data_IF_348399848844
#
_entry.id   IF_348399848844
#
_cell.length_a   1.000
_cell.length_b   1.000
_cell.length_c   1.000
_cell.angle_alpha   90.00
_cell.angle_beta   90.00
_cell.angle_gamma   90.00
#
_symmetry.space_group_name_H-M   'P 1'
#
loop_
_entity.id
_entity.type
_entity.pdbx_description
1 polymer ?
#
# COMPACT_ATOMS: atom_id res chain seq x y z
N UNK A 1 8.31 12.89 -6.18
CA UNK A 1 7.99 11.68 -7.26
C UNK A 1 9.04 10.68 -7.17
N UNK A 2 8.54 9.61 -6.85
CA UNK A 2 9.66 8.19 -7.43
C UNK A 2 10.11 8.49 -8.41
N UNK A 3 11.59 8.14 -9.02
CA UNK A 3 11.93 7.74 -10.23
C UNK A 3 11.35 6.23 -10.74
N UNK A 4 11.15 6.00 -12.10
CA UNK A 4 10.84 4.40 -12.50
C UNK A 4 12.02 3.86 -12.78
N UNK A 5 13.24 3.67 -12.24
CA UNK A 5 14.26 2.85 -11.72
C UNK A 5 13.71 2.68 -10.00
N UNK A 6 13.43 3.43 -9.15
CA UNK A 6 13.31 2.95 -8.00
C UNK A 6 11.57 2.47 -7.99
N UNK A 7 10.45 2.92 -8.84
CA UNK A 7 9.23 2.13 -8.86
C UNK A 7 10.03 0.54 -8.98
N UNK A 8 10.73 0.32 -10.13
CA UNK A 8 11.45 -1.45 -10.72
C UNK A 8 12.04 -2.04 -9.54
N UNK A 9 12.76 -1.24 -8.49
CA UNK A 9 13.68 -1.82 -7.59
C UNK A 9 12.57 -2.08 -6.43
N UNK A 10 11.47 -1.25 -6.13
CA UNK A 10 10.36 -1.85 -5.29
C UNK A 10 9.51 -2.68 -5.50
N UNK A 11 9.06 -3.00 -7.10
CA UNK A 11 9.02 -3.93 -7.60
C UNK A 11 8.94 -5.54 -7.70
N UNK A 12 10.74 -5.05 -7.59
CA UNK A 12 11.22 -6.64 -7.33
C UNK A 12 11.73 -7.16 -6.01
N UNK A 13 11.79 -6.15 -5.11
CA UNK A 13 12.01 -6.09 -3.90
C UNK A 13 11.11 -7.38 -3.28
N UNK A 14 11.36 -8.14 -3.01
CA UNK A 14 10.67 -9.46 -2.69
C UNK A 14 10.61 -9.76 -0.94
N UNK A 15 11.61 -9.21 -0.07
CA UNK A 15 12.08 -9.36 1.12
C UNK A 15 11.38 -8.40 2.11
N UNK A 16 10.72 -7.22 1.33
CA UNK A 16 11.03 -5.69 2.31
C UNK A 16 9.63 -6.14 2.65
N UNK A 17 9.31 -5.92 3.87
CA UNK A 17 8.23 -5.88 4.47
C UNK A 17 7.04 -4.46 4.20
N UNK A 18 8.30 -3.27 3.53
CA UNK A 18 7.65 -2.49 3.48
C UNK A 18 6.85 -2.37 2.00
N UNK A 19 6.58 -3.05 1.44
CA UNK A 19 6.15 -3.17 0.15
C UNK A 19 5.02 -4.30 -0.45
N UNK A 20 3.88 -3.50 -0.63
CA UNK A 20 2.59 -4.88 -0.90
C UNK A 20 2.08 -4.55 -2.04
N UNK A 21 1.90 -5.83 -3.02
CA UNK A 21 2.02 -6.16 -4.16
C UNK A 21 0.23 -6.54 -4.55
N UNK A 22 -0.14 -5.80 -5.37
CA UNK A 22 -1.55 -6.46 -5.88
C UNK A 22 -2.34 -5.99 -7.08
N UNK A 23 -3.00 -6.90 -7.95
CA UNK A 23 -3.63 -6.97 -9.24
C UNK A 23 -4.84 -6.48 -8.89
N UNK A 24 -5.57 -6.43 -7.49
CA UNK A 24 -6.92 -5.86 -7.59
C UNK A 24 -6.91 -4.53 -7.63
N UNK A 25 -8.05 -4.19 -8.27
CA UNK A 25 -8.36 -2.62 -8.88
C UNK A 25 -9.39 -2.12 -7.62
N UNK A 26 -10.31 -3.32 -6.92
CA UNK A 26 -11.87 -2.91 -6.64
C UNK A 26 -11.70 -3.08 -4.98
N UNK A 27 -10.44 -3.75 -4.49
CA UNK A 27 -10.82 -4.02 -3.31
C UNK A 27 -9.96 -2.51 -2.02
N UNK A 28 -11.57 -2.06 -1.97
CA UNK A 28 -11.13 -0.54 -0.94
C UNK A 28 -10.54 -1.70 0.11
N UNK A 29 -11.25 -2.23 1.10
CA UNK A 29 -10.95 -2.47 2.46
C UNK A 29 -9.23 -2.79 2.24
N UNK A 30 -8.73 -3.75 1.37
CA UNK A 30 -7.73 -4.22 1.38
C UNK A 30 -6.50 -2.74 1.33
N UNK A 31 -6.73 -2.32 0.57
CA UNK A 31 -5.78 -0.71 0.24
C UNK A 31 -5.74 -0.49 1.91
N UNK A 32 -7.25 0.05 2.16
CA UNK A 32 -7.18 0.74 3.34
C UNK A 32 -6.38 0.11 4.45
N UNK A 33 -6.39 -0.97 4.95
CA UNK A 33 -5.20 -1.89 5.86
C UNK A 33 -4.21 -1.67 5.49
N UNK A 34 -3.51 -1.84 3.93
CA UNK A 34 -2.15 -1.90 4.11
C UNK A 34 -1.88 -0.42 4.28
N UNK A 35 -2.25 0.53 4.25
CA UNK A 35 -2.28 2.08 4.30
C UNK A 35 -2.10 2.28 5.45
N UNK A 36 -3.10 1.61 6.26
CA UNK A 36 -3.25 1.95 7.98
C UNK A 36 -2.06 1.06 8.66
N UNK A 37 -1.67 0.03 7.84
CA UNK A 37 -0.21 -0.97 8.33
C UNK A 37 0.69 -0.14 8.36
N UNK A 38 1.04 0.25 7.38
CA UNK A 38 2.12 1.44 6.75
C UNK A 38 2.20 2.38 7.62
N UNK A 39 1.24 2.58 8.11
CA UNK A 39 1.09 4.30 8.68
C UNK A 39 1.50 3.74 10.03
N UNK A 40 1.23 2.55 10.63
CA UNK A 40 1.75 2.36 12.06
C UNK A 40 2.94 2.18 12.20
N UNK A 41 3.85 1.83 11.39
CA UNK A 41 5.08 1.59 11.00
C UNK A 41 5.49 0.48 12.51
N UNK A 42 4.90 -1.03 12.80
CA UNK A 42 5.07 -1.33 14.42
C UNK A 42 6.54 -1.91 13.90
N UNK A 43 7.33 -1.99 12.99
CA UNK A 43 8.91 -2.63 13.44
C UNK A 43 9.69 -1.34 13.25
N UNK A 44 9.02 -0.34 13.44
CA UNK A 44 9.63 0.74 13.36
C UNK A 44 10.82 1.70 12.63
N UNK A 45 10.78 0.89 11.40
CA UNK A 45 11.63 1.31 9.77
C UNK A 45 11.91 2.83 10.16
N UNK A 46 10.95 3.39 10.32
CA UNK A 46 11.09 4.50 10.11
C UNK A 46 11.11 5.21 8.30
N UNK A 47 10.57 4.39 7.66
CA UNK A 47 10.31 3.91 5.92
C UNK A 47 9.04 4.61 5.89
N UNK A 48 8.84 5.30 4.41
CA UNK A 48 7.47 4.89 3.70
C UNK A 48 7.28 3.41 3.66
N UNK A 49 6.10 3.40 3.70
CA UNK A 49 5.61 1.88 3.00
C UNK A 49 5.10 2.09 1.53
N UNK A 50 5.19 1.13 0.70
CA UNK A 50 4.69 1.09 -1.09
C UNK A 50 3.44 0.27 -1.17
N UNK A 51 2.08 0.55 -1.66
CA UNK A 51 1.27 -0.30 -1.93
C UNK A 51 1.51 -0.38 -3.54
N UNK A 52 1.58 -1.53 -4.41
CA UNK A 52 1.49 -1.46 -5.38
C UNK A 52 0.70 -2.39 -6.26
N UNK A 53 -0.14 -1.28 -6.77
CA UNK A 53 -1.38 -1.73 -7.65
C UNK A 53 -0.98 -2.00 -8.96
N UNK A 54 -1.20 -3.26 -9.76
CA UNK A 54 -1.06 -3.33 -10.99
C UNK A 54 0.19 -4.52 -10.73
N UNK A 55 0.79 -5.58 -9.88
CA UNK A 55 1.88 -6.23 -9.99
C UNK A 55 1.37 -7.49 -9.07
N UNK A 56 1.80 -8.09 -9.63
CA UNK A 56 1.42 -9.79 -8.75
C UNK A 56 1.95 -9.99 -8.14
N UNK A 57 1.75 -10.78 -7.12
CA UNK A 57 2.40 -10.68 -5.52
C UNK A 57 3.49 -11.40 -5.00
N UNK A 58 3.42 -12.74 -6.17
CA UNK A 58 4.48 -13.76 -6.13
C UNK A 58 5.64 -13.36 -7.66
N UNK A 59 5.06 -13.21 -8.83
CA UNK A 59 5.97 -13.13 -9.66
C UNK A 59 6.67 -11.66 -9.87
N UNK A 60 6.24 -10.59 -9.28
CA UNK A 60 6.42 -9.06 -9.45
C UNK A 60 6.38 -8.80 -10.92
N UNK A 61 5.44 -9.52 -11.89
CA UNK A 61 4.90 -9.27 -12.86
C UNK A 61 4.07 -8.47 -13.26
N UNK A 62 3.46 -7.24 -13.94
CA UNK A 62 2.76 -6.70 -14.25
C UNK A 62 1.62 -7.06 -14.92
N UNK A 63 0.76 -6.77 -14.26
CA UNK A 63 -0.73 -7.30 -14.76
C UNK A 63 -1.04 -6.69 -15.96
N UNK A 64 -0.60 -5.80 -16.46
CA UNK A 64 -1.13 -5.03 -17.75
C UNK A 64 -2.62 -4.00 -17.63
N UNK A 65 -2.42 -3.36 -16.37
CA UNK A 65 -3.50 -2.52 -15.59
C UNK A 65 -3.15 -1.33 -16.41
N UNK A 66 -4.50 -0.62 -17.24
CA UNK A 66 -4.50 0.32 -17.49
C UNK A 66 -5.47 1.47 -16.37
N UNK A 67 -4.45 2.56 -15.87
CA UNK A 67 -5.48 3.32 -15.10
C UNK A 67 -5.91 3.93 -15.15
N UNK A 68 -6.96 4.29 -14.85
CA UNK A 68 -7.98 5.50 -15.28
C UNK A 68 -8.22 6.45 -13.98
N UNK A 69 -8.94 7.76 -14.25
CA UNK A 69 -9.64 8.69 -13.18
C UNK A 69 -10.13 8.41 -12.08
N UNK A 70 -11.21 7.20 -12.11
CA UNK A 70 -11.80 6.83 -11.02
C UNK A 70 -11.06 5.83 -10.17
N UNK A 71 -10.22 4.56 -10.91
CA UNK A 71 -9.46 4.40 -10.08
C UNK A 71 -8.52 5.13 -8.47
N UNK A 72 -8.18 5.80 -9.84
CA UNK A 72 -7.27 6.92 -8.97
C UNK A 72 -7.82 8.10 -7.89
N UNK A 73 -9.03 8.45 -8.01
CA UNK A 73 -9.88 9.27 -6.89
C UNK A 73 -10.34 8.63 -5.86
N UNK A 74 -10.79 6.70 -6.56
CA UNK A 74 -11.05 6.04 -5.25
C UNK A 74 -9.96 5.42 -4.32
N UNK A 75 -8.96 5.44 -5.01
CA UNK A 75 -7.19 5.29 -3.45
C UNK A 75 -6.95 6.78 -3.15
N UNK A 76 -7.54 7.52 -3.55
CA UNK A 76 -6.57 9.28 -3.10
C UNK A 76 -7.96 9.34 -2.36
N UNK A 77 -9.39 8.97 -2.27
CA UNK A 77 -10.18 9.13 -1.15
C UNK A 77 -9.75 8.50 0.06
N UNK A 78 -9.50 7.41 -0.05
CA UNK A 78 -9.15 6.58 1.27
C UNK A 78 -9.00 7.48 2.34
N UNK A 79 -7.63 7.95 1.76
CA UNK A 79 -7.03 9.55 3.01
C UNK A 79 -7.88 10.15 3.46
N UNK A 80 -9.09 10.74 2.91
CA UNK A 80 -10.11 11.86 3.46
C UNK A 80 -11.76 11.33 3.69
N UNK A 81 -11.77 9.66 3.61
CA UNK A 81 -12.97 9.15 3.39
C UNK A 81 -13.50 9.67 5.20
N UNK A 82 -12.61 9.38 6.16
CA UNK A 82 -12.84 9.45 7.40
C UNK A 82 -12.47 7.79 8.02
N UNK A 83 -12.24 7.16 7.05
CA UNK A 83 -12.44 5.83 7.64
C UNK A 83 -11.04 5.04 8.41
N UNK A 84 -10.12 5.82 8.06
CA UNK A 84 -8.62 5.90 8.62
C UNK A 84 -8.66 7.08 9.13
N UNK A 85 -8.38 6.85 11.08
CA UNK A 85 -7.88 8.03 11.86
C UNK A 85 -6.63 7.75 12.62
N UNK A 86 -5.85 8.38 12.67
CA UNK A 86 -6.21 9.95 12.41
C UNK A 86 -5.40 9.81 10.89
N UNK A 87 -5.95 10.99 10.10
CA UNK A 87 -5.56 10.73 8.38
C UNK A 87 -4.08 10.51 8.14
N UNK A 88 -3.90 8.99 7.13
CA UNK A 88 -2.76 9.45 6.79
C UNK A 88 -2.00 9.83 5.90
N UNK A 89 -0.78 10.23 5.83
CA UNK A 89 0.13 11.03 5.20
C UNK A 89 0.35 10.09 4.14
N UNK A 90 -0.02 10.03 2.51
CA UNK A 90 0.72 9.75 1.62
C UNK A 90 0.52 9.82 0.49
N UNK A 91 0.89 9.63 -1.03
CA UNK A 91 1.23 10.32 -1.77
C UNK A 91 0.23 8.83 -2.75
N UNK A 92 -0.50 9.44 -4.32
CA UNK A 92 -0.75 8.68 -4.97
C UNK A 92 -0.01 8.46 -6.51
N UNK A 93 0.22 8.29 -7.12
CA UNK A 93 0.89 8.22 -8.25
C UNK A 93 0.91 6.83 -9.55
N UNK A 94 0.75 7.50 -10.64
CA UNK A 94 1.25 6.16 -11.67
C UNK A 94 1.97 5.99 -12.43
N UNK A 95 2.50 5.31 -13.04
CA UNK A 95 3.93 4.88 -13.79
C UNK A 95 3.43 3.77 -14.44
N UNK A 96 3.79 4.39 -16.14
CA UNK A 96 3.77 3.81 -17.59
C UNK A 96 4.87 3.29 -17.05
N UNK A 97 5.07 1.28 -17.69
CA UNK A 97 5.54 0.71 -18.37
C UNK A 97 5.30 -0.06 -19.64
N UNK A 98 6.32 -0.73 -20.35
CA UNK A 98 5.89 -1.36 -21.48
C UNK A 98 4.67 -2.86 -21.14
N UNK A 99 5.16 -2.86 -20.19
CA UNK A 99 4.06 -4.39 -19.60
C UNK A 99 2.68 -3.84 -19.01
N UNK A 100 2.70 -2.67 -18.78
CA UNK A 100 1.41 -2.08 -18.12
C UNK A 100 1.54 -0.69 -17.52
N UNK A 101 0.56 -0.49 -16.35
CA UNK A 101 1.12 0.98 -15.68
C UNK A 101 0.73 0.31 -14.06
N UNK A 102 1.37 0.87 -13.10
CA UNK A 102 1.22 0.99 -12.04
C UNK A 102 0.93 2.12 -11.36
N UNK A 103 -0.21 1.87 -10.17
CA UNK A 103 -0.50 2.79 -8.94
C UNK A 103 0.37 2.67 -7.49
N UNK A 104 1.32 3.57 -7.52
CA UNK A 104 2.21 3.41 -6.32
C UNK A 104 1.28 4.64 -4.99
N UNK A 105 1.17 3.70 -4.37
CA UNK A 105 0.88 4.56 -3.05
C UNK A 105 1.68 4.70 -1.86
N UNK A 106 2.36 5.69 -1.46
CA UNK A 106 3.48 5.84 -0.84
C UNK A 106 3.07 6.25 0.63
N UNK A 107 3.08 5.44 1.96
CA UNK A 107 2.37 6.18 2.54
C UNK A 107 3.46 5.95 3.78
N UNK A 108 3.66 7.23 4.36
CA UNK A 108 4.68 7.53 5.38
C UNK A 108 4.04 7.18 6.69
N UNK A 109 5.35 6.94 7.81
CA UNK A 109 5.12 6.86 9.18
C UNK A 109 4.34 8.02 9.73
N UNK A 110 3.19 7.24 11.10
CA UNK A 110 2.32 8.19 11.32
C UNK A 110 3.46 9.08 12.96
N UNK A 111 3.57 9.95 12.85
CA UNK A 111 4.35 10.94 13.75
C UNK A 111 3.58 10.34 15.12
N UNK A 112 2.25 10.29 15.10
CA UNK A 112 1.59 9.60 16.58
C UNK A 112 0.59 8.95 16.25
N UNK A 113 1.11 7.69 16.16
CA UNK A 113 0.20 6.11 15.82
C UNK A 113 -0.35 5.84 17.39
N UNK A 114 -1.63 5.19 17.48
CA UNK A 114 -2.08 4.33 16.22
C UNK A 114 -2.82 4.70 15.33
N UNK A 115 -2.83 4.54 14.20
CA UNK A 115 -3.81 4.81 13.19
C UNK A 115 -4.69 3.41 12.49
N UNK A 116 -6.01 3.92 13.06
CA UNK A 116 -6.92 2.98 12.58
C UNK A 116 -7.87 2.93 11.42
N UNK A 117 -8.13 1.90 11.21
CA UNK A 117 -9.27 1.73 9.93
C UNK A 117 -10.29 1.16 10.53
N UNK A 118 -11.50 2.17 10.32
CA UNK A 118 -12.78 1.76 10.85
C UNK A 118 -12.77 1.18 12.59
N UNK A 119 -11.74 1.88 13.12
CA UNK A 119 -11.98 1.59 14.57
C UNK A 119 -10.95 0.47 14.34
N UNK A 120 -10.53 -0.37 13.85
CA UNK A 120 -9.53 -1.29 13.94
C UNK A 120 -7.79 -1.02 13.54
N UNK A 121 -6.93 -1.18 14.73
CA UNK A 121 -5.55 -0.55 14.49
C UNK A 121 -4.79 -1.87 13.50
N UNK A 122 -4.37 -1.78 12.13
CA UNK A 122 -3.88 -2.37 11.28
C UNK A 122 -2.36 -2.71 11.55
N UNK A 123 -1.26 -3.98 11.27
CA UNK A 123 -0.03 -3.88 11.32
C UNK A 123 0.36 -4.94 10.62
N UNK A 124 2.08 -4.92 10.18
CA UNK A 124 2.71 -5.80 9.87
C UNK A 124 3.31 -6.63 10.66
N UNK A 125 3.83 -7.90 10.79
CA UNK A 125 4.24 -8.28 12.23
C UNK A 125 3.27 -8.64 13.50
N UNK A 126 3.89 -9.22 14.32
CA UNK A 126 2.95 -9.69 15.55
C UNK A 126 3.67 -8.86 16.78
N UNK A 127 1.93 -8.49 16.90
CA UNK A 127 2.45 -7.58 18.07
C UNK A 127 1.01 -7.87 18.75
N UNK A 128 0.90 -7.84 20.27
CA UNK A 128 -0.42 -7.85 20.72
C UNK A 128 -1.37 -6.96 20.39
N UNK A 129 -2.44 -7.17 20.86
CA UNK A 129 -3.75 -5.78 20.55
C UNK A 129 -3.87 -5.87 18.84
N UNK A 130 -3.32 -6.09 18.05
CA UNK A 130 -3.17 -5.03 16.67
C UNK A 130 -3.90 -6.84 15.85
N UNK A 131 -5.13 -6.32 15.16
CA UNK A 131 -4.80 -7.15 13.48
C UNK A 131 -3.86 -6.99 13.01
N UNK A 132 -3.63 -8.19 12.87
CA UNK A 132 -2.34 -8.69 11.65
C UNK A 132 -2.76 -8.89 9.94
N UNK A 133 -1.74 -8.45 9.27
CA UNK A 133 -1.66 -8.72 7.81
C UNK A 133 -0.49 -9.59 7.80
N UNK A 134 -1.08 -10.85 7.02
CA UNK A 134 0.38 -11.42 6.15
C UNK A 134 0.09 -10.82 5.22
N UNK A 135 1.68 -10.64 4.71
CA UNK A 135 1.57 -10.36 2.93
C UNK A 135 0.75 -10.88 2.05
N UNK A 136 0.21 -10.18 1.49
CA UNK A 136 -0.90 -10.88 0.18
C UNK A 136 -0.45 -12.22 -0.16
N UNK A 137 0.50 -12.36 -0.36
CA UNK A 137 0.67 -13.56 -0.96
C UNK A 137 0.73 -14.83 -0.23
N UNK A 138 0.39 -14.48 0.99
CA UNK A 138 0.58 -15.37 2.21
C UNK A 138 -1.18 -15.90 2.40
N UNK A 139 -1.76 -14.86 1.99
CA UNK A 139 -3.54 -15.05 2.21
C UNK A 139 -4.36 -15.38 0.96
N UNK A 140 -3.76 -15.20 -0.17
CA UNK A 140 -4.53 -15.85 -1.18
C UNK A 140 -4.22 -16.40 -1.94
#
# INVERSE_FOLDING_TARGET
MLSKEKILELINDKESDCVERTIATDDTDKFAEAICAFSNDLANHQKPGYLLIGVHNTSCKLSGLKVTDKLLKNIAAIRSDGNILPQPAMTVHSYTFDEGEVVVVEVFPAHFPPVRYKGIKFGFGLVRGVELLTKWKNVY
#
